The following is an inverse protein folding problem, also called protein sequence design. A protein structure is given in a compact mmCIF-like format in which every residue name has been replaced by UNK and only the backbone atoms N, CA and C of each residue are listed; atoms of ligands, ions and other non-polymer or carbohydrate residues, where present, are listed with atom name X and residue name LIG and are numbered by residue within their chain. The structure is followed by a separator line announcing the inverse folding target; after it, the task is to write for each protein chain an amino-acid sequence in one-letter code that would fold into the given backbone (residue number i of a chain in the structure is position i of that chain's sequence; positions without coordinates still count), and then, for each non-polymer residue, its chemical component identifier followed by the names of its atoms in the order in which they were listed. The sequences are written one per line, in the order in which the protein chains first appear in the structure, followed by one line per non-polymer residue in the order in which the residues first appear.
data_IF_334388284110
#
_entry.id   IF_334388284110
#
_cell.length_a   1.000
_cell.length_b   1.000
_cell.length_c   1.000
_cell.angle_alpha   90.00
_cell.angle_beta   90.00
_cell.angle_gamma   90.00
#
_symmetry.space_group_name_H-M   'P 1'
#
loop_
_entity.id
_entity.type
_entity.pdbx_description
1 polymer ?
#
# COMPACT_ATOMS: atom_id res chain seq x y z
N UNK A 1 -24.52 4.17 -20.17
CA UNK A 1 -22.91 3.83 -19.67
C UNK A 1 -22.99 3.18 -18.46
N UNK A 2 -22.29 1.89 -18.32
CA UNK A 2 -21.61 1.14 -17.15
C UNK A 2 -21.00 1.71 -16.08
N UNK A 3 -21.75 2.43 -15.24
CA UNK A 3 -21.38 3.29 -14.03
C UNK A 3 -20.74 2.50 -12.86
N UNK A 4 -20.10 1.14 -13.31
CA UNK A 4 -19.50 0.28 -12.49
C UNK A 4 -17.67 0.22 -12.40
N UNK A 5 -17.28 0.26 -11.65
CA UNK A 5 -15.92 -0.03 -11.54
C UNK A 5 -15.25 -1.60 -11.01
N UNK A 6 -14.30 -1.80 -11.60
CA UNK A 6 -13.51 -3.14 -11.02
C UNK A 6 -12.87 -2.91 -9.77
N UNK A 7 -12.86 -4.04 -9.11
CA UNK A 7 -12.27 -4.15 -7.91
C UNK A 7 -10.62 -4.03 -7.56
N UNK A 8 -9.58 -3.03 -7.30
CA UNK A 8 -8.51 -2.69 -6.66
C UNK A 8 -7.21 -3.21 -7.45
N UNK A 9 -6.42 -3.14 -8.37
CA UNK A 9 -5.29 -4.38 -8.70
C UNK A 9 -4.15 -3.80 -7.84
N UNK A 10 -3.65 -2.68 -7.11
CA UNK A 10 -2.35 -3.04 -6.35
C UNK A 10 -2.11 -4.34 -5.76
N UNK A 11 -2.80 -4.14 -5.29
CA UNK A 11 -2.09 -5.87 -3.75
C UNK A 11 -1.72 -7.13 -4.62
N UNK A 12 -2.06 -6.94 -6.17
CA UNK A 12 -1.40 -8.29 -6.83
C UNK A 12 -0.47 -7.92 -7.55
N UNK A 13 0.24 -6.72 -7.88
CA UNK A 13 1.31 -6.07 -8.22
C UNK A 13 2.65 -6.27 -7.06
N UNK A 14 2.14 -6.10 -5.75
CA UNK A 14 3.50 -6.23 -5.07
C UNK A 14 3.06 -7.40 -4.70
N UNK A 15 2.09 -8.58 -4.56
CA UNK A 15 2.90 -9.76 -4.58
C UNK A 15 3.52 -10.44 -5.55
N UNK A 16 3.00 -10.26 -6.50
CA UNK A 16 4.24 -10.79 -7.74
C UNK A 16 5.67 -10.18 -7.79
N UNK A 17 5.74 -9.27 -7.41
CA UNK A 17 7.07 -8.19 -7.04
C UNK A 17 7.84 -9.42 -6.20
N UNK A 18 7.44 -8.96 -4.97
CA UNK A 18 7.72 -10.40 -4.09
C UNK A 18 8.02 -11.71 -4.44
N UNK A 19 6.93 -12.36 -5.14
CA UNK A 19 7.52 -13.64 -5.67
C UNK A 19 8.26 -13.77 -6.35
N UNK A 20 8.48 -12.77 -7.68
CA UNK A 20 9.54 -12.77 -8.52
C UNK A 20 11.00 -12.73 -7.64
N UNK A 21 10.98 -11.73 -7.17
CA UNK A 21 12.40 -11.43 -6.14
C UNK A 21 12.65 -12.92 -5.39
N UNK A 22 11.81 -13.19 -4.31
CA UNK A 22 12.23 -13.72 -3.51
C UNK A 22 12.75 -15.30 -4.37
N UNK A 23 12.31 -15.62 -4.91
CA UNK A 23 12.73 -16.54 -6.33
C UNK A 23 14.36 -16.49 -7.11
N UNK A 24 14.68 -14.87 -6.71
CA UNK A 24 15.82 -15.15 -7.72
C UNK A 24 16.91 -15.48 -6.61
N UNK A 25 18.30 -15.33 -7.23
CA UNK A 25 19.43 -15.18 -5.95
C UNK A 25 20.03 -14.17 -6.23
N UNK A 26 19.21 -13.09 -5.94
CA UNK A 26 19.20 -11.87 -5.02
C UNK A 26 18.45 -11.86 -3.67
N UNK A 27 17.53 -13.01 -3.80
CA UNK A 27 16.67 -12.45 -2.32
C UNK A 27 17.24 -12.73 -1.42
N UNK A 28 18.29 -13.05 -1.25
CA UNK A 28 19.68 -13.31 0.10
C UNK A 28 20.08 -11.74 0.59
N UNK A 29 20.09 -10.79 -0.30
CA UNK A 29 21.21 -9.89 -0.26
C UNK A 29 19.29 -8.50 -0.42
N UNK A 30 18.31 -8.67 -0.38
CA UNK A 30 17.21 -7.90 -0.36
C UNK A 30 16.41 -7.46 0.34
N UNK A 31 15.67 -6.43 0.53
CA UNK A 31 14.62 -5.62 1.18
C UNK A 31 13.78 -4.67 0.26
N UNK A 32 12.22 -5.32 1.11
CA UNK A 32 11.68 -4.44 -0.43
C UNK A 32 10.67 -3.94 1.48
N UNK A 33 10.72 -2.22 0.67
CA UNK A 33 9.95 -1.29 1.71
C UNK A 33 8.45 -1.01 0.70
N UNK A 34 7.03 -1.50 1.57
CA UNK A 34 6.10 -0.71 0.95
C UNK A 34 5.28 -0.01 1.74
N UNK A 35 5.03 1.08 1.14
CA UNK A 35 3.98 2.35 2.24
C UNK A 35 3.43 2.80 0.96
N UNK A 36 2.26 3.16 1.53
CA UNK A 36 1.69 4.65 0.57
C UNK A 36 1.97 5.85 0.89
N UNK A 37 1.83 6.85 -0.34
CA UNK A 37 2.18 8.30 0.02
C UNK A 37 1.74 8.78 1.34
N UNK A 38 0.51 8.57 1.61
CA UNK A 38 -0.55 9.34 2.53
C UNK A 38 -1.48 8.07 3.24
N UNK A 39 -2.54 8.74 4.04
CA UNK A 39 -2.56 7.80 4.99
C UNK A 39 -4.32 8.13 4.14
N UNK A 40 -4.79 9.30 3.27
CA UNK A 40 -5.52 9.85 2.41
C UNK A 40 -7.01 9.59 3.19
N UNK A 41 -7.39 11.10 3.87
CA UNK A 41 -8.15 10.61 4.70
C UNK A 41 -8.99 10.27 5.91
N UNK A 42 -7.97 8.61 5.92
CA UNK A 42 -8.77 7.75 6.05
C UNK A 42 -9.11 7.90 7.87
N UNK A 43 -10.28 7.29 8.41
CA UNK A 43 -10.92 7.62 9.57
C UNK A 43 -10.38 5.95 10.77
N UNK A 44 -8.67 6.77 10.98
CA UNK A 44 -7.99 6.09 11.64
C UNK A 44 -8.55 6.20 13.11
N UNK A 45 -8.96 5.27 14.48
CA UNK A 45 -9.00 5.24 15.50
C UNK A 45 -8.45 5.90 16.39
N UNK A 46 -7.13 5.69 16.20
CA UNK A 46 -5.68 6.00 16.45
C UNK A 46 -5.35 7.78 16.23
N UNK A 47 -5.13 7.63 15.52
CA UNK A 47 -4.71 8.75 14.59
C UNK A 47 -5.16 8.62 12.94
N UNK A 48 -5.56 9.78 12.01
CA UNK A 48 -5.86 9.78 10.96
C UNK A 48 -4.31 9.71 9.74
N UNK A 49 -3.49 10.01 10.17
CA UNK A 49 -2.20 10.12 9.66
C UNK A 49 -1.76 8.72 9.77
N UNK A 50 -2.53 8.24 10.10
CA UNK A 50 -1.72 6.35 10.22
C UNK A 50 -1.71 5.98 9.24
N UNK A 51 -0.95 5.04 8.31
CA UNK A 51 -0.68 4.39 7.59
C UNK A 51 -0.25 3.10 7.45
N UNK A 52 -0.48 1.88 7.07
CA UNK A 52 0.58 0.71 6.53
C UNK A 52 1.58 0.66 6.26
N UNK A 53 2.46 0.10 6.69
CA UNK A 53 3.53 -0.04 6.29
C UNK A 53 4.26 -1.63 6.55
N UNK A 54 4.60 -2.44 5.22
CA UNK A 54 4.52 -3.82 4.68
C UNK A 54 6.89 -3.94 4.47
N UNK A 55 7.21 -4.80 5.38
CA UNK A 55 8.95 -5.49 5.04
C UNK A 55 8.95 -6.45 4.68
N UNK A 56 9.27 -6.94 2.95
CA UNK A 56 9.87 -8.25 2.99
C UNK A 56 11.18 -8.26 2.55
N UNK A 57 11.54 -9.44 3.18
CA UNK A 57 13.05 -9.18 3.31
C UNK A 57 13.39 -10.68 3.87
N UNK A 58 14.32 -12.17 3.98
CA UNK A 58 14.78 -12.65 4.21
C UNK A 58 14.99 -12.60 5.97
N UNK A 59 15.73 -11.26 6.20
CA UNK A 59 15.62 -10.73 7.64
C UNK A 59 14.71 -10.26 8.35
N UNK A 60 13.46 -10.65 7.76
CA UNK A 60 12.20 -9.66 8.23
C UNK A 60 11.41 -11.10 9.82
N UNK A 61 11.44 -10.29 10.53
CA UNK A 61 10.38 -11.45 11.29
C UNK A 61 9.08 -11.86 10.88
N UNK A 62 9.14 -12.87 10.24
CA UNK A 62 7.62 -13.79 9.65
C UNK A 62 6.34 -13.65 10.72
N UNK A 63 5.45 -13.76 10.27
CA UNK A 63 4.01 -13.92 10.53
C UNK A 63 4.18 -12.90 11.70
N UNK A 64 4.81 -12.00 11.79
CA UNK A 64 4.67 -11.07 13.54
C UNK A 64 4.55 -9.85 13.05
N UNK A 65 3.67 -8.97 13.69
CA UNK A 65 2.78 -7.97 13.51
C UNK A 65 3.31 -6.52 14.34
N UNK A 66 4.40 -5.74 13.53
CA UNK A 66 5.32 -4.89 14.76
C UNK A 66 4.37 -3.59 15.10
N UNK A 67 4.33 -3.60 16.18
CA UNK A 67 3.51 -2.31 16.74
C UNK A 67 4.39 -1.58 17.54
N UNK A 68 5.49 -1.54 16.97
CA UNK A 68 6.56 0.29 17.57
C UNK A 68 6.12 1.21 16.24
N UNK A 69 5.92 2.15 17.18
CA UNK A 69 5.59 3.74 16.68
C UNK A 69 6.91 3.96 15.38
N UNK A 70 6.76 3.89 13.69
CA UNK A 70 7.81 4.37 12.99
C UNK A 70 7.09 5.50 11.70
N UNK A 71 7.58 5.96 11.52
CA UNK A 71 7.70 6.90 10.44
C UNK A 71 7.92 6.87 9.24
N UNK A 72 7.60 7.68 8.26
CA UNK A 72 8.01 7.51 6.75
C UNK A 72 10.08 8.11 6.68
N UNK A 73 10.31 8.79 7.75
CA UNK A 73 11.55 9.26 8.22
C UNK A 73 12.38 7.59 8.69
N UNK A 74 11.88 7.03 9.61
CA UNK A 74 12.34 5.70 10.11
C UNK A 74 12.77 4.68 9.04
N UNK A 75 11.80 4.79 8.20
CA UNK A 75 11.90 3.94 6.98
C UNK A 75 13.39 4.08 5.96
N UNK A 76 13.45 5.60 5.65
CA UNK A 76 14.36 5.88 5.09
C UNK A 76 15.58 6.30 5.53
N UNK A 77 15.74 6.21 7.23
CA UNK A 77 16.60 6.05 7.65
C UNK A 77 17.35 4.57 7.65
N UNK A 78 16.26 3.41 7.70
CA UNK A 78 16.56 1.85 7.59
C UNK A 78 17.50 1.94 6.13
N UNK A 79 16.79 2.40 5.03
CA UNK A 79 17.35 2.31 3.78
C UNK A 79 18.94 2.82 3.71
N UNK A 80 18.77 3.72 4.01
CA UNK A 80 20.57 4.42 4.08
C UNK A 80 21.28 3.82 5.31
N UNK A 81 21.02 3.07 6.17
CA UNK A 81 22.22 1.90 7.00
C UNK A 81 22.23 1.23 5.87
N UNK A 82 21.26 0.22 5.67
CA UNK A 82 21.05 -0.73 4.28
C UNK A 82 21.80 -1.01 3.91
N UNK A 83 22.39 0.60 3.12
CA UNK A 83 23.25 0.91 1.92
C UNK A 83 23.88 1.70 2.31
N UNK A 84 24.33 1.55 3.74
CA UNK A 84 25.83 2.27 3.59
C UNK A 84 26.07 3.82 3.79
N UNK A 85 24.72 4.53 3.41
CA UNK A 85 24.77 5.55 3.23
C UNK A 85 25.01 6.82 4.58
N UNK A 86 25.19 8.30 4.17
CA UNK A 86 25.25 8.98 5.33
C UNK A 86 23.39 9.61 5.24
N UNK A 87 22.64 9.69 6.80
CA UNK A 87 22.13 10.48 6.61
C UNK A 87 21.68 12.07 5.67
N UNK A 88 20.53 12.14 5.16
CA UNK A 88 20.77 13.35 4.32
C UNK A 88 20.37 14.42 4.79
N UNK A 89 19.66 14.17 5.59
CA UNK A 89 19.63 16.11 6.72
C UNK A 89 19.37 15.79 8.07
N UNK A 90 19.09 16.28 8.90
CA UNK A 90 19.26 16.22 10.64
C UNK A 90 17.97 15.66 10.91
N UNK A 91 16.43 15.36 10.21
CA UNK A 91 15.81 14.38 10.75
C UNK A 91 15.82 13.03 10.51
N UNK A 92 16.51 12.88 9.70
CA UNK A 92 17.03 10.94 9.27
C UNK A 92 18.21 10.63 9.68
N UNK A 93 19.13 11.83 10.64
CA UNK A 93 20.14 11.60 11.02
C UNK A 93 19.73 11.44 12.52
N UNK A 94 18.46 12.19 13.35
CA UNK A 94 18.02 11.93 14.87
C UNK A 94 16.87 11.02 14.93
N UNK A 95 16.66 10.15 13.77
CA UNK A 95 15.77 8.91 14.16
C UNK A 95 16.66 7.69 13.99
N UNK A 96 16.04 6.41 15.18
CA UNK A 96 16.59 5.24 14.88
C UNK A 96 16.04 4.27 13.90
N UNK A 97 16.64 3.60 13.44
CA UNK A 97 16.38 2.88 12.25
C UNK A 97 15.50 1.69 13.10
N UNK A 98 14.79 1.08 12.10
CA UNK A 98 13.90 0.13 11.54
C UNK A 98 14.44 -2.03 12.43
N UNK A 99 14.67 -1.28 13.21
CA UNK A 99 16.13 -2.70 13.51
C UNK A 99 15.13 -3.23 14.13
N UNK A 100 14.06 -3.58 14.73
CA UNK A 100 13.47 -3.96 16.04
C UNK A 100 12.19 -5.38 14.78
N UNK A 101 12.25 -4.92 13.46
CA UNK A 101 11.82 -5.34 12.60
C UNK A 101 12.48 -6.55 11.44
N UNK A 102 13.69 -6.41 12.20
CA UNK A 102 15.13 -7.10 11.36
C UNK A 102 15.38 -8.41 12.22
N UNK A 103 15.89 -8.79 12.11
CA UNK A 103 16.74 -10.25 12.75
C UNK A 103 18.77 -10.60 12.02
N UNK A 104 19.25 -10.68 12.46
CA UNK A 104 20.38 -11.20 11.75
C UNK A 104 20.29 -12.23 11.39
N UNK A 105 19.17 -13.10 11.18
CA UNK A 105 19.46 -15.21 11.19
C UNK A 105 18.37 -14.91 9.77
N UNK A 106 18.66 -14.73 8.76
CA UNK A 106 17.98 -15.29 7.65
C UNK A 106 17.51 -16.23 7.43
N UNK A 107 15.47 -16.53 7.03
CA UNK A 107 15.09 -17.31 6.55
C UNK A 107 14.84 -16.83 5.05
N UNK A 108 15.73 -17.98 4.60
CA UNK A 108 15.51 -17.66 2.73
C UNK A 108 14.50 -18.09 1.91
N UNK A 109 13.62 -18.81 2.63
CA UNK A 109 12.57 -19.59 2.45
C UNK A 109 11.49 -18.24 1.10
N UNK A 110 11.61 -18.87 -0.10
CA UNK A 110 10.62 -17.89 -0.98
C UNK A 110 9.35 -17.81 -0.75
N UNK A 111 8.58 -16.37 -0.68
CA UNK A 111 7.07 -16.10 -1.06
C UNK A 111 6.43 -16.62 -2.42
N UNK A 112 5.20 -17.66 -1.92
CA UNK A 112 4.46 -17.66 -2.86
C UNK A 112 3.18 -16.83 -3.18
N UNK A 113 3.17 -16.34 -4.25
CA UNK A 113 2.16 -15.55 -4.95
C UNK A 113 1.00 -15.87 -4.78
N UNK A 114 -0.13 -15.73 -3.71
CA UNK A 114 -1.16 -15.88 -3.45
C UNK A 114 -1.87 -15.10 -4.50
N UNK A 115 -2.95 -15.57 -5.57
CA UNK A 115 -3.91 -15.09 -6.55
C UNK A 115 -5.18 -14.38 -5.92
N UNK A 116 -5.48 -13.76 -6.75
CA UNK A 116 -6.82 -13.11 -6.61
C UNK A 116 -7.83 -13.95 -6.74
N UNK A 117 -9.14 -13.57 -5.69
CA UNK A 117 -9.73 -14.89 -5.58
C UNK A 117 -10.91 -14.61 -6.34
N UNK A 118 -10.99 -13.07 -6.73
CA UNK A 118 -12.21 -12.32 -7.06
C UNK A 118 -11.47 -11.61 -8.50
N UNK A 119 -12.21 -12.19 -9.51
CA UNK A 119 -11.34 -11.30 -10.95
C UNK A 119 -11.57 -10.06 -10.80
N UNK A 120 -10.76 -9.95 -11.61
CA UNK A 120 -10.20 -8.52 -11.54
C UNK A 120 -11.60 -7.17 -12.36
N UNK A 121 -12.31 -7.91 -13.09
CA UNK A 121 -13.19 -7.86 -13.97
C UNK A 121 -14.74 -8.04 -13.49
N UNK A 122 -14.88 -8.00 -12.13
CA UNK A 122 -15.84 -7.83 -10.73
C UNK A 122 -15.94 -6.45 -11.10
N UNK A 123 -17.26 -6.24 -11.48
CA UNK A 123 -17.75 -4.83 -11.34
C UNK A 123 -18.74 -5.22 -9.92
N UNK A 124 -19.22 -3.75 -9.08
CA UNK A 124 -19.61 -3.34 -8.16
C UNK A 124 -21.06 -3.71 -8.59
N UNK A 125 -21.78 -4.33 -7.23
CA UNK A 125 -23.43 -4.77 -7.64
C UNK A 125 -24.21 -3.70 -8.71
N UNK A 126 -25.17 -4.16 -9.45
CA UNK A 126 -25.91 -3.21 -9.72
C UNK A 126 -26.86 -2.72 -8.67
N UNK A 127 -26.95 -1.41 -8.92
CA UNK A 127 -27.87 -0.25 -8.47
C UNK A 127 -29.33 -1.05 -8.32
N UNK A 128 -30.18 -1.04 -7.08
CA UNK A 128 -31.42 -1.29 -6.66
C UNK A 128 -31.96 -0.66 -6.46
N UNK A 129 -31.38 0.70 -5.75
CA UNK A 129 -32.29 1.83 -5.63
C UNK A 129 -32.11 2.57 -5.99
N UNK A 130 -32.90 3.97 -6.16
CA UNK A 130 -32.76 5.21 -6.83
C UNK A 130 -31.94 5.74 -6.57
N UNK A 131 -31.54 5.68 -5.22
CA UNK A 131 -30.08 6.50 -4.81
C UNK A 131 -29.23 6.21 -4.69
N UNK A 132 -29.00 4.35 -5.25
CA UNK A 132 -27.57 3.77 -5.57
C UNK A 132 -27.89 3.87 -7.02
N UNK A 133 -28.38 4.44 -7.81
CA UNK A 133 -28.55 4.85 -9.63
C UNK A 133 -28.07 5.81 -9.49
N UNK A 134 -28.08 7.17 -8.30
CA UNK A 134 -27.84 8.41 -8.39
C UNK A 134 -26.59 8.78 -7.71
N UNK A 135 -26.02 7.65 -7.11
CA UNK A 135 -24.71 7.19 -6.64
C UNK A 135 -23.82 7.27 -7.44
N UNK A 136 -23.74 5.85 -8.31
CA UNK A 136 -23.14 5.01 -9.66
C UNK A 136 -23.23 6.28 -10.68
N UNK A 137 -24.15 7.28 -10.89
CA UNK A 137 -23.93 8.16 -12.02
C UNK A 137 -22.82 9.54 -11.15
N UNK A 138 -23.48 9.99 -10.29
CA UNK A 138 -22.42 10.37 -9.78
C UNK A 138 -20.82 10.45 -9.94
N UNK A 139 -20.32 9.18 -9.41
CA UNK A 139 -19.33 8.61 -8.91
C UNK A 139 -18.59 8.68 -10.50
N UNK A 140 -19.06 7.75 -11.39
CA UNK A 140 -19.11 7.80 -12.60
C UNK A 140 -18.60 9.27 -13.47
N UNK A 141 -18.50 10.14 -13.42
CA UNK A 141 -18.22 11.35 -13.58
C UNK A 141 -16.81 11.34 -13.24
N UNK A 142 -16.08 10.82 -12.32
CA UNK A 142 -14.80 11.19 -11.79
C UNK A 142 -13.93 9.52 -11.91
N UNK A 143 -14.48 8.26 -12.46
CA UNK A 143 -13.98 7.14 -12.63
C UNK A 143 -13.94 6.33 -13.89
N UNK A 144 -13.86 5.80 -14.68
CA UNK A 144 -12.68 5.53 -15.70
C UNK A 144 -12.62 6.44 -16.84
N UNK A 145 -13.52 6.92 -17.12
CA UNK A 145 -13.50 7.73 -18.40
C UNK A 145 -14.63 8.60 -18.27
N UNK A 146 -14.55 9.49 -17.31
CA UNK A 146 -15.25 10.29 -17.11
C UNK A 146 -14.96 11.77 -17.93
N UNK A 147 -15.68 13.15 -17.80
CA UNK A 147 -15.23 14.03 -18.63
C UNK A 147 -13.94 14.72 -18.21
N UNK A 148 -14.40 14.76 -17.08
CA UNK A 148 -13.05 15.48 -16.06
C UNK A 148 -12.02 14.68 -15.41
N UNK A 149 -11.43 14.20 -16.50
CA UNK A 149 -9.73 13.32 -15.54
C UNK A 149 -8.89 14.57 -15.59
N UNK A 150 -8.91 15.69 -14.45
CA UNK A 150 -7.52 16.41 -14.03
C UNK A 150 -7.17 15.22 -12.76
N UNK A 151 -5.81 15.73 -12.33
CA UNK A 151 -5.49 15.43 -11.14
C UNK A 151 -6.21 15.73 -9.91
N UNK A 152 -6.55 15.55 -8.54
CA UNK A 152 -7.44 15.90 -7.43
C UNK A 152 -8.45 16.64 -8.01
N UNK A 153 -9.56 16.66 -8.94
CA UNK A 153 -10.47 17.16 -9.05
C UNK A 153 -11.84 16.50 -8.18
N UNK A 154 -11.66 15.48 -7.57
CA UNK A 154 -12.58 14.39 -7.35
C UNK A 154 -13.06 15.31 -5.79
N UNK A 155 -14.72 15.60 -5.85
CA UNK A 155 -14.95 16.01 -4.44
C UNK A 155 -14.34 15.16 -3.23
N UNK A 156 -14.19 15.57 -2.16
CA UNK A 156 -13.42 14.38 -1.37
C UNK A 156 -14.25 14.05 -0.50
N UNK A 157 -15.54 14.71 -0.65
CA UNK A 157 -16.83 14.22 0.51
C UNK A 157 -17.27 13.23 -0.62
N UNK A 158 -17.57 13.26 -2.07
CA UNK A 158 -17.67 11.84 -2.76
C UNK A 158 -17.07 10.90 -2.84
N UNK A 159 -15.52 10.90 -3.01
CA UNK A 159 -14.65 10.41 -2.70
C UNK A 159 -14.65 9.07 -1.49
N UNK A 160 -14.57 9.92 -0.05
CA UNK A 160 -14.76 9.72 0.53
C UNK A 160 -15.82 8.63 1.20
N UNK A 161 -16.78 8.42 0.92
CA UNK A 161 -18.19 7.87 1.00
C UNK A 161 -17.90 6.77 0.24
N UNK A 162 -17.18 6.76 -1.09
CA UNK A 162 -17.32 5.73 -2.15
C UNK A 162 -16.56 4.80 -1.63
N UNK A 163 -15.23 5.43 -1.47
CA UNK A 163 -14.29 4.64 -0.51
C UNK A 163 -14.17 4.00 0.78
N UNK A 164 -14.68 4.81 1.53
CA UNK A 164 -14.98 4.36 3.09
C UNK A 164 -16.25 4.02 3.26
#
# INVERSE_FOLDING_TARGET
MDARWPLQSGRITVGRLIDVVSHSPYWKDTAIFVVEDDSQDGVDHVNGHRSIAFIASPYTQRGQVNLTYYTQINMVRTIEELLGLSPMNQHDQLVTPMTDALTDTPDLTPFSFIPNQIPLTTLNAPAATKLERAWQREFAKYFPQGPNQEADIGDPNLLNHAIW
#
